data_IF_886421586085
#
_entry.id   IF_886421586085
#
_cell.length_a   1.000
_cell.length_b   1.000
_cell.length_c   1.000
_cell.angle_alpha   90.00
_cell.angle_beta   90.00
_cell.angle_gamma   90.00
#
_symmetry.space_group_name_H-M   'P 1'
#
loop_
_entity.id
_entity.type
_entity.pdbx_description
1 polymer ?
#
# COMPACT_ATOMS: atom_id res chain seq x y z
N UNK A 1 3.85 28.58 25.81
CA UNK A 1 3.66 27.19 26.25
C UNK A 1 2.74 26.38 25.88
N UNK A 2 3.07 25.65 25.51
CA UNK A 2 1.92 25.05 24.38
C UNK A 2 2.94 23.35 23.71
N UNK A 3 4.10 23.50 23.63
CA UNK A 3 4.82 22.32 22.59
C UNK A 3 4.10 20.83 23.56
N UNK A 4 4.13 20.73 24.75
CA UNK A 4 4.16 19.85 25.77
C UNK A 4 2.60 18.95 25.03
N UNK A 5 1.56 19.31 24.70
CA UNK A 5 0.17 19.50 24.28
C UNK A 5 -0.18 18.79 23.07
N UNK A 6 1.60 19.41 22.18
CA UNK A 6 1.30 19.30 20.40
C UNK A 6 1.74 17.62 20.19
N UNK A 7 3.05 17.67 21.29
CA UNK A 7 3.75 16.88 21.82
C UNK A 7 3.20 15.43 22.17
N UNK A 8 2.22 15.72 22.89
CA UNK A 8 1.58 14.31 23.52
C UNK A 8 0.52 13.79 22.26
N UNK A 9 -0.01 14.83 21.57
CA UNK A 9 -1.16 14.77 20.19
C UNK A 9 -0.16 13.91 19.21
N UNK A 10 0.60 14.23 19.20
CA UNK A 10 2.14 13.56 17.89
C UNK A 10 2.18 12.05 18.63
N UNK A 11 2.26 11.75 19.95
CA UNK A 11 3.17 10.94 19.97
C UNK A 11 1.48 9.68 20.37
N UNK A 12 0.45 10.24 20.29
CA UNK A 12 -0.65 9.18 20.08
C UNK A 12 -0.99 8.83 18.60
N UNK A 13 -0.93 10.16 18.26
CA UNK A 13 -1.35 9.93 16.51
C UNK A 13 -0.22 8.50 15.95
N UNK A 14 1.02 9.08 16.47
CA UNK A 14 1.82 7.73 15.96
C UNK A 14 1.64 6.50 16.59
N UNK A 15 1.44 6.81 18.43
CA UNK A 15 0.90 5.23 18.47
C UNK A 15 0.38 4.68 17.80
N UNK A 16 -1.10 5.18 17.81
CA UNK A 16 -2.09 4.53 16.88
C UNK A 16 -1.89 4.12 15.66
N UNK A 17 -0.99 4.74 14.63
CA UNK A 17 -0.49 4.21 13.49
C UNK A 17 0.44 2.76 13.53
N UNK A 18 1.22 3.38 14.55
CA UNK A 18 2.21 1.77 14.54
C UNK A 18 1.88 0.94 14.89
N UNK A 19 0.89 0.58 15.86
CA UNK A 19 0.24 -0.31 16.83
C UNK A 19 -1.55 -0.56 16.45
N UNK A 20 -2.16 -0.07 15.73
CA UNK A 20 -3.34 -0.27 15.33
C UNK A 20 -3.19 -1.06 13.85
N UNK A 21 -3.24 -2.36 14.61
CA UNK A 21 -3.47 -3.18 13.27
C UNK A 21 -4.11 -3.03 12.49
N UNK A 22 -3.98 -3.31 11.12
CA UNK A 22 -5.02 -3.24 10.12
C UNK A 22 -5.52 -4.09 9.72
N UNK A 23 -6.91 -4.18 10.10
CA UNK A 23 -7.90 -5.01 10.54
C UNK A 23 -7.68 -5.41 8.66
N UNK A 24 -6.67 -5.95 8.07
CA UNK A 24 -6.99 -6.14 6.32
C UNK A 24 -7.88 -7.71 6.50
N UNK A 25 -8.81 -7.10 5.22
CA UNK A 25 -9.58 -8.31 4.68
C UNK A 25 -8.74 -9.32 3.99
N UNK A 26 -8.76 -10.49 4.92
CA UNK A 26 -7.58 -11.62 4.36
C UNK A 26 -8.24 -12.57 3.18
N UNK A 27 -9.55 -12.79 3.12
CA UNK A 27 -10.64 -13.09 2.28
C UNK A 27 -10.17 -12.58 0.77
N UNK A 28 -10.43 -10.87 0.85
CA UNK A 28 -9.97 -10.26 -0.12
C UNK A 28 -8.75 -10.44 -0.81
N UNK A 29 -7.73 -10.28 0.42
CA UNK A 29 -6.02 -10.72 -0.13
C UNK A 29 -5.75 -12.11 -0.78
N UNK A 30 -6.44 -12.94 -0.43
CA UNK A 30 -6.36 -14.45 -1.11
C UNK A 30 -7.23 -14.34 -1.84
N UNK A 31 -7.91 -14.20 -2.05
CA UNK A 31 -8.71 -13.81 -3.66
C UNK A 31 -7.81 -13.13 -4.82
N UNK A 32 -7.47 -11.62 -3.77
CA UNK A 32 -6.07 -11.16 -5.31
C UNK A 32 -5.18 -11.80 -5.99
N UNK A 33 -4.53 -12.58 -4.51
CA UNK A 33 -3.50 -13.88 -4.91
C UNK A 33 -3.73 -14.85 -5.75
N UNK A 34 -4.49 -15.26 -5.40
CA UNK A 34 -5.29 -16.76 -6.32
C UNK A 34 -5.55 -16.00 -7.58
N UNK A 35 -5.90 -14.66 -7.82
CA UNK A 35 -6.15 -14.17 -9.38
C UNK A 35 -7.75 -14.89 -9.58
N UNK A 36 -8.53 -14.86 -8.69
CA UNK A 36 -10.01 -14.49 -8.96
C UNK A 36 -10.99 -13.20 -8.70
N UNK A 37 -9.57 -12.73 -8.80
CA UNK A 37 -10.48 -11.28 -8.84
C UNK A 37 -10.06 -10.64 -10.89
N UNK A 38 -11.19 -10.47 -11.68
CA UNK A 38 -11.06 -9.80 -12.95
C UNK A 38 -9.68 -8.77 -13.02
N UNK A 39 -8.61 -9.36 -13.55
CA UNK A 39 -7.31 -8.78 -13.33
C UNK A 39 -7.57 -7.54 -14.50
N UNK A 40 -6.74 -6.18 -13.75
CA UNK A 40 -6.95 -4.67 -14.48
C UNK A 40 -5.77 -5.18 -15.05
N UNK A 41 -5.80 -5.67 -15.89
CA UNK A 41 -4.47 -6.30 -17.01
C UNK A 41 -4.50 -5.10 -18.12
N UNK A 42 -5.24 -3.86 -18.06
CA UNK A 42 -4.75 -3.43 -19.53
C UNK A 42 -4.27 -1.69 -18.78
N UNK A 43 -3.59 -1.66 -17.85
CA UNK A 43 -3.38 -0.73 -17.12
C UNK A 43 -1.35 -0.89 -17.01
N UNK A 44 -1.37 -2.19 -17.39
CA UNK A 44 0.15 -2.23 -17.45
C UNK A 44 0.94 -1.92 -18.78
N UNK A 45 0.41 -1.62 -19.78
CA UNK A 45 1.34 -1.50 -21.15
C UNK A 45 1.44 -0.19 -21.38
N UNK A 46 1.09 0.52 -19.81
CA UNK A 46 1.86 2.15 -20.44
C UNK A 46 3.03 2.24 -19.07
N UNK A 47 3.61 1.16 -18.55
CA UNK A 47 4.57 0.95 -18.04
C UNK A 47 5.77 0.44 -18.77
N UNK A 48 6.80 1.39 -18.87
CA UNK A 48 7.95 0.92 -19.40
C UNK A 48 8.87 -0.24 -18.76
N UNK A 49 8.65 -0.43 -17.75
CA UNK A 49 8.88 -1.70 -16.51
C UNK A 49 7.84 -2.61 -16.52
N UNK A 50 7.06 -2.54 -17.13
CA UNK A 50 6.62 -3.74 -17.71
C UNK A 50 7.00 -4.93 -18.34
N UNK A 51 7.04 -6.32 -17.72
CA UNK A 51 7.82 -7.71 -18.45
C UNK A 51 7.36 -7.62 -20.37
N UNK A 52 6.29 -7.14 -20.35
CA UNK A 52 6.27 -6.51 -21.90
C UNK A 52 7.26 -5.71 -22.91
N UNK A 53 7.23 -4.92 -21.78
CA UNK A 53 7.73 -3.41 -22.26
C UNK A 53 8.99 -2.49 -22.07
N UNK A 54 9.74 -3.91 -21.53
CA UNK A 54 11.10 -3.73 -20.80
C UNK A 54 12.50 -3.23 -22.23
N UNK A 55 12.80 -2.09 -21.92
CA UNK A 55 13.68 -1.38 -22.69
C UNK A 55 15.50 -1.40 -22.53
N UNK A 56 15.91 -2.77 -22.23
CA UNK A 56 17.28 -2.20 -21.89
C UNK A 56 18.34 -1.53 -22.12
N UNK A 57 18.69 -0.74 -21.63
CA UNK A 57 19.37 1.02 -21.80
C UNK A 57 21.05 -0.10 -22.25
N UNK A 58 21.31 0.45 -23.16
CA UNK A 58 22.91 -0.18 -23.83
C UNK A 58 24.28 0.91 -23.70
#
# INVERSE_FOLDING_TARGET
>A
MGRGRAKAKQTKVARDLKYNSQEMDLDRLAKELHGDVPNQQDQNDDDPFAEGNYIPRA
#
